data_IF_378582308024
#
_entry.id   IF_378582308024
#
_cell.length_a   1.000
_cell.length_b   1.000
_cell.length_c   1.000
_cell.angle_alpha   90.00
_cell.angle_beta   90.00
_cell.angle_gamma   90.00
#
_symmetry.space_group_name_H-M   'P 1'
#
loop_
_entity.id
_entity.type
_entity.pdbx_description
1 polymer ?
#
# COMPACT_ATOMS: atom_id res chain seq x y z
N UNK A 1 -2.82 8.80 -8.66
CA UNK A 1 -2.31 8.78 -7.22
C UNK A 1 -2.79 8.76 -6.29
N UNK A 2 -2.78 7.69 -5.22
CA UNK A 2 -3.84 8.16 -3.96
C UNK A 2 -2.68 8.38 -2.93
N UNK A 3 -3.34 9.77 -2.69
CA UNK A 3 -2.38 10.30 -1.22
C UNK A 3 -3.00 9.68 -0.10
N UNK A 4 -1.50 9.29 0.57
CA UNK A 4 -1.28 8.21 1.76
C UNK A 4 -1.84 8.94 3.45
N UNK A 5 -1.83 10.49 2.85
CA UNK A 5 -1.79 11.53 3.34
C UNK A 5 -3.16 11.44 4.78
N UNK A 6 -4.40 10.84 3.82
CA UNK A 6 -5.39 10.87 4.29
C UNK A 6 -5.75 9.92 5.01
N UNK A 7 -4.46 8.52 4.86
CA UNK A 7 -5.08 7.13 5.42
C UNK A 7 -4.19 6.86 6.65
N UNK A 8 -3.47 8.02 6.82
CA UNK A 8 -2.54 7.98 8.33
C UNK A 8 -3.31 8.33 9.54
N UNK A 9 -3.85 7.72 10.00
CA UNK A 9 -4.83 7.43 11.85
C UNK A 9 -5.83 7.17 11.56
N UNK A 10 -6.48 6.86 10.45
CA UNK A 10 -7.56 5.33 10.13
C UNK A 10 -6.94 4.35 11.06
N UNK A 11 -7.80 3.32 11.91
CA UNK A 11 -7.63 1.73 12.29
C UNK A 11 -8.08 1.04 10.99
N UNK A 12 -7.33 1.10 9.99
CA UNK A 12 -7.63 0.74 8.34
C UNK A 12 -6.78 -0.67 8.60
N UNK A 13 -7.34 -1.74 8.28
CA UNK A 13 -6.87 -3.18 8.45
C UNK A 13 -6.72 -3.69 7.57
N UNK A 14 -7.22 -3.50 6.37
CA UNK A 14 -7.45 -4.16 4.89
C UNK A 14 -7.45 -2.42 4.30
N UNK A 15 -6.35 -2.60 3.13
CA UNK A 15 -6.61 -1.40 2.11
C UNK A 15 -6.68 -2.37 0.94
N UNK A 16 -7.41 -2.68 0.00
CA UNK A 16 -7.92 -3.00 -0.97
C UNK A 16 -7.45 -1.94 -2.13
N UNK A 17 -6.90 -2.43 -3.12
CA UNK A 17 -6.09 -1.23 -4.26
C UNK A 17 -6.24 -2.05 -6.04
N UNK A 18 -6.61 -3.56 -5.42
CA UNK A 18 -6.86 -4.39 -6.53
C UNK A 18 -7.47 -3.62 -7.90
N UNK A 19 -7.19 -4.29 -9.26
CA UNK A 19 -7.28 -3.48 -10.19
C UNK A 19 -7.22 -2.14 -10.30
N UNK A 20 -5.81 -1.55 -9.96
CA UNK A 20 -6.22 -0.17 -10.40
C UNK A 20 -4.84 -0.05 -11.72
N UNK A 21 -4.34 1.34 -11.64
CA UNK A 21 -3.61 1.99 -12.77
C UNK A 21 -1.92 2.23 -11.81
N UNK A 22 -1.86 1.73 -10.52
CA UNK A 22 -0.66 2.21 -9.60
C UNK A 22 0.42 1.46 -10.02
N UNK A 23 1.34 2.45 -10.79
CA UNK A 23 2.57 2.38 -11.14
C UNK A 23 3.60 2.46 -10.18
N UNK A 24 3.60 2.80 -8.83
CA UNK A 24 4.61 3.15 -7.60
C UNK A 24 3.26 3.02 -6.34
N UNK A 25 3.92 2.82 -5.42
CA UNK A 25 3.46 2.37 -4.17
C UNK A 25 3.96 3.63 -2.88
N UNK A 26 3.70 4.52 -2.41
CA UNK A 26 4.63 5.07 -1.30
C UNK A 26 4.71 4.64 -0.29
N UNK A 27 5.89 5.32 0.02
CA UNK A 27 6.44 4.26 1.57
C UNK A 27 5.88 4.75 2.61
N UNK A 28 4.94 5.51 2.90
CA UNK A 28 4.25 5.61 3.91
C UNK A 28 2.99 4.83 4.01
N UNK A 29 2.85 3.83 2.85
CA UNK A 29 1.65 2.64 3.76
C UNK A 29 2.35 1.43 4.19
N UNK A 30 4.12 1.54 4.20
CA UNK A 30 4.06 1.01 5.50
C UNK A 30 4.49 1.26 6.90
N UNK A 31 3.99 2.62 7.09
CA UNK A 31 3.95 2.81 8.07
C UNK A 31 2.81 3.06 9.14
N UNK A 32 1.23 2.52 7.86
CA UNK A 32 0.28 2.23 8.43
C UNK A 32 -0.05 1.28 9.62
N UNK A 33 0.51 1.63 10.96
CA UNK A 33 0.37 0.94 12.34
C UNK A 33 -0.72 -0.37 12.20
N UNK A 34 -1.98 -0.31 11.91
CA UNK A 34 -2.83 -1.01 11.94
C UNK A 34 -3.11 -1.99 10.45
N UNK A 35 -2.60 -1.86 9.33
CA UNK A 35 -2.61 -2.25 8.30
C UNK A 35 -2.22 -3.73 8.53
N UNK A 36 -2.67 -4.51 8.09
CA UNK A 36 -2.17 -6.15 8.37
C UNK A 36 -2.50 -6.72 6.62
N UNK A 37 -3.58 -6.41 6.13
CA UNK A 37 -3.81 -6.67 4.32
C UNK A 37 -3.82 -5.68 3.58
N UNK A 38 -2.99 -6.08 2.62
CA UNK A 38 -2.26 -4.82 1.59
C UNK A 38 -2.80 -5.63 0.15
N UNK A 39 -4.14 -5.45 -0.57
CA UNK A 39 -4.25 -6.43 -1.76
C UNK A 39 -3.81 -5.09 -3.43
N UNK A 40 -2.93 -5.77 -4.06
CA UNK A 40 -2.29 -5.02 -5.24
C UNK A 40 -2.48 -5.63 -6.75
N UNK A 41 -3.44 -6.65 -6.48
CA UNK A 41 -3.54 -7.62 -7.53
C UNK A 41 -3.88 -6.68 -8.70
N UNK A 42 -3.27 -7.12 -9.87
CA UNK A 42 -3.74 -6.51 -10.93
C UNK A 42 -3.68 -5.00 -11.30
N UNK A 43 -2.39 -4.75 -10.86
CA UNK A 43 -1.74 -3.46 -10.67
C UNK A 43 -0.44 -3.44 -11.27
N UNK A 44 0.27 -2.84 -12.58
CA UNK A 44 1.48 -2.36 -12.89
C UNK A 44 2.41 -1.74 -12.51
N UNK A 45 2.64 -2.32 -11.07
CA UNK A 45 3.52 -2.13 -10.09
C UNK A 45 4.97 -2.13 -10.54
N UNK A 46 5.34 -1.28 -11.03
CA UNK A 46 7.31 -1.17 -11.02
C UNK A 46 7.94 -1.11 -9.53
N UNK A 47 7.65 0.09 -9.07
CA UNK A 47 8.56 0.72 -7.99
C UNK A 47 7.92 0.41 -6.62
N UNK A 48 7.83 -0.52 -6.35
CA UNK A 48 7.49 -0.79 -4.45
C UNK A 48 8.41 -0.37 -3.93
N UNK A 49 8.66 0.33 -2.57
CA UNK A 49 9.17 0.92 -2.01
C UNK A 49 9.78 -0.41 -1.17
N UNK A 50 11.02 -1.34 -0.73
CA UNK A 50 11.47 -2.27 0.06
C UNK A 50 10.82 -2.66 1.08
N UNK A 51 10.56 -1.03 2.45
CA UNK A 51 9.45 -1.55 3.23
C UNK A 51 8.16 -1.89 3.76
N UNK A 52 7.50 -1.84 2.34
CA UNK A 52 6.43 -2.90 1.99
C UNK A 52 6.58 -3.46 1.69
N UNK A 53 7.66 -3.98 0.58
CA UNK A 53 8.09 -5.16 0.27
C UNK A 53 8.20 -6.39 1.46
N UNK A 54 9.18 -5.87 1.89
CA UNK A 54 9.30 -6.97 3.61
C UNK A 54 8.43 -6.62 4.54
N UNK A 55 7.56 -5.53 5.32
CA UNK A 55 6.51 -5.69 5.87
C UNK A 55 5.53 -6.87 5.07
N UNK A 56 4.82 -6.94 3.89
CA UNK A 56 3.79 -7.46 3.31
C UNK A 56 4.06 -8.52 2.71
N UNK A 57 5.52 -8.66 2.85
CA UNK A 57 6.47 -10.05 1.59
C UNK A 57 5.86 -10.00 0.35
N UNK A 58 5.71 -8.56 -0.07
CA UNK A 58 5.62 -8.37 -1.78
C UNK A 58 6.71 -9.14 -3.05
#
# INVERSE_FOLDING_TARGET
>A
MIAPKCLKGLPLQTLELNRNQLTSLPAEIGRLSYLQTLELAENPLKDIAEKIRQRFQL
#
